data_IF_202569817439
#
_entry.id   IF_202569817439
#
_cell.length_a   1.000
_cell.length_b   1.000
_cell.length_c   1.000
_cell.angle_alpha   90.00
_cell.angle_beta   90.00
_cell.angle_gamma   90.00
#
_symmetry.space_group_name_H-M   'P 1'
#
loop_
_entity.id
_entity.type
_entity.pdbx_description
1 polymer ?
#
# COMPACT_ATOMS: atom_id res chain seq x y z
N UNK A 1 -22.95 -40.07 -78.83
CA UNK A 1 -22.37 -38.71 -79.13
C UNK A 1 -22.00 -38.26 -77.82
N UNK A 2 -21.02 -38.31 -77.21
CA UNK A 2 -19.52 -38.07 -77.24
C UNK A 2 -19.26 -36.54 -76.49
N UNK A 3 -19.11 -36.06 -74.62
CA UNK A 3 -18.23 -35.64 -74.20
C UNK A 3 -18.02 -34.91 -72.94
N UNK A 4 -17.94 -36.06 -71.96
CA UNK A 4 -16.49 -35.82 -71.22
C UNK A 4 -16.18 -34.54 -70.60
N UNK A 5 -15.64 -34.60 -69.17
CA UNK A 5 -14.61 -33.66 -68.64
C UNK A 5 -14.94 -32.20 -68.41
N UNK A 6 -15.08 -31.72 -66.89
CA UNK A 6 -13.59 -31.37 -66.31
C UNK A 6 -14.37 -30.72 -64.72
N UNK A 7 -13.44 -31.67 -63.80
CA UNK A 7 -13.15 -31.12 -62.14
C UNK A 7 -12.67 -29.45 -62.30
N UNK A 8 -13.51 -28.87 -61.28
CA UNK A 8 -12.98 -27.79 -60.45
C UNK A 8 -13.41 -27.95 -59.12
N UNK A 9 -12.81 -29.16 -58.45
CA UNK A 9 -12.68 -28.69 -56.86
C UNK A 9 -12.85 -27.49 -56.27
N UNK A 10 -13.38 -26.06 -55.46
CA UNK A 10 -12.71 -24.94 -54.67
C UNK A 10 -12.84 -25.47 -53.63
N UNK A 11 -11.95 -25.88 -53.03
CA UNK A 11 -11.63 -26.34 -51.51
C UNK A 11 -11.83 -24.54 -50.69
N UNK A 12 -12.63 -24.45 -50.24
CA UNK A 12 -12.95 -23.13 -49.25
C UNK A 12 -11.99 -23.85 -47.81
N UNK A 13 -11.05 -23.48 -48.06
CA UNK A 13 -10.12 -23.74 -46.69
C UNK A 13 -10.80 -22.50 -45.63
N UNK A 14 -12.08 -22.88 -44.73
CA UNK A 14 -11.57 -22.32 -43.37
C UNK A 14 -10.29 -22.20 -42.77
N UNK A 15 -9.99 -21.58 -42.65
CA UNK A 15 -8.41 -20.83 -41.88
C UNK A 15 -8.98 -20.27 -41.13
N UNK A 16 -9.52 -20.64 -39.66
CA UNK A 16 -10.01 -20.52 -38.89
C UNK A 16 -8.71 -19.93 -38.14
N UNK A 17 -8.30 -18.95 -37.86
CA UNK A 17 -7.29 -18.19 -37.42
C UNK A 17 -7.88 -18.14 -35.88
N UNK A 18 -6.64 -18.81 -35.35
CA UNK A 18 -6.82 -19.29 -33.67
C UNK A 18 -5.50 -17.98 -33.39
N UNK A 19 -6.90 -16.90 -33.24
CA UNK A 19 -6.26 -15.89 -32.32
C UNK A 19 -6.08 -15.83 -31.08
N UNK A 20 -4.96 -16.48 -30.74
CA UNK A 20 -4.52 -16.34 -29.24
C UNK A 20 -4.35 -15.16 -28.88
N UNK A 21 -6.02 -14.99 -28.30
CA UNK A 21 -5.95 -14.16 -27.39
C UNK A 21 -5.05 -13.89 -26.33
N UNK A 22 -3.56 -13.53 -26.80
CA UNK A 22 -2.79 -13.09 -25.19
C UNK A 22 -3.74 -12.74 -24.49
N UNK A 23 -4.46 -13.30 -23.32
CA UNK A 23 -5.24 -12.89 -22.18
C UNK A 23 -3.68 -11.82 -21.56
N UNK A 24 -3.87 -10.58 -21.80
CA UNK A 24 -3.06 -9.72 -21.26
C UNK A 24 -3.16 -10.07 -19.43
N UNK A 25 -1.84 -10.91 -18.74
CA UNK A 25 -2.20 -11.43 -17.60
C UNK A 25 -3.10 -9.89 -16.73
N UNK A 26 -3.60 -10.17 -16.47
CA UNK A 26 -4.56 -8.95 -15.64
C UNK A 26 -4.20 -8.79 -14.39
N UNK A 27 -3.30 -7.24 -14.75
CA UNK A 27 -2.36 -6.74 -13.62
C UNK A 27 -2.54 -7.43 -12.45
N UNK A 28 -1.96 -7.80 -11.61
CA UNK A 28 -2.41 -8.58 -10.53
C UNK A 28 -3.02 -6.83 -9.68
N UNK A 29 -4.35 -6.91 -9.39
CA UNK A 29 -5.67 -5.70 -9.03
C UNK A 29 -5.23 -5.37 -8.19
N UNK A 30 -4.33 -5.68 -7.06
CA UNK A 30 -3.25 -4.82 -5.79
C UNK A 30 -2.30 -4.32 -5.95
N UNK A 31 -1.35 -4.83 -7.43
CA UNK A 31 -0.69 -4.05 -7.44
C UNK A 31 -0.54 -2.56 -7.73
N UNK A 32 0.10 -1.68 -7.37
CA UNK A 32 0.13 -0.06 -6.87
C UNK A 32 0.00 0.04 -5.20
N UNK A 33 -0.27 1.64 -5.44
CA UNK A 33 -0.22 2.07 -3.58
C UNK A 33 -1.34 2.47 -3.43
N UNK A 34 -1.24 1.99 -2.24
CA UNK A 34 -2.84 2.09 -1.60
C UNK A 34 -2.31 3.62 -0.24
N UNK A 35 -3.79 4.30 0.13
CA UNK A 35 -4.38 4.79 0.91
C UNK A 35 -4.43 4.26 2.17
N UNK A 36 -4.04 3.93 3.53
CA UNK A 36 -4.54 3.22 4.92
C UNK A 36 -5.66 4.29 5.10
N UNK A 37 -6.83 3.98 5.69
CA UNK A 37 -7.33 4.06 6.89
C UNK A 37 -7.12 2.79 7.70
N UNK A 38 -6.25 2.80 9.02
CA UNK A 38 -5.90 2.16 9.87
C UNK A 38 -7.02 2.32 11.15
N UNK A 39 -7.08 0.94 11.54
CA UNK A 39 -8.03 0.85 12.98
C UNK A 39 -7.73 1.78 13.75
N UNK A 40 -8.34 2.39 14.13
CA UNK A 40 -8.73 3.77 15.10
C UNK A 40 -8.57 4.98 14.41
N UNK A 41 -8.29 4.90 13.26
CA UNK A 41 -8.67 6.06 12.35
C UNK A 41 -7.46 6.66 11.23
N UNK A 42 -6.04 5.71 12.03
CA UNK A 42 -4.99 6.28 11.62
C UNK A 42 -4.93 6.24 10.32
N UNK A 43 -3.63 7.30 9.63
CA UNK A 43 -3.25 6.95 8.20
C UNK A 43 -2.25 6.13 8.35
N UNK A 44 -2.02 5.14 7.22
CA UNK A 44 -1.35 4.00 6.88
C UNK A 44 -1.21 4.25 5.18
N UNK A 45 -0.27 3.01 4.60
CA UNK A 45 0.30 3.13 3.53
C UNK A 45 0.67 1.68 3.06
N UNK A 46 -0.09 1.02 2.11
CA UNK A 46 0.40 -0.24 0.95
C UNK A 46 0.83 -0.52 0.11
N UNK A 47 2.21 -0.57 -0.56
CA UNK A 47 2.51 -0.84 -1.97
C UNK A 47 2.66 -2.05 -1.88
N UNK A 48 2.77 -2.50 -3.22
CA UNK A 48 1.81 -3.87 -3.88
C UNK A 48 2.66 -3.81 -4.94
N UNK A 49 4.34 -4.63 -5.39
CA UNK A 49 4.44 -4.99 -6.61
C UNK A 49 5.69 -6.12 -7.10
N UNK A 50 5.50 -6.53 -8.30
CA UNK A 50 6.24 -7.23 -9.01
C UNK A 50 7.06 -7.42 -8.60
N UNK A 51 8.26 -8.13 -8.58
CA UNK A 51 9.72 -8.07 -8.17
C UNK A 51 10.53 -9.55 -8.31
N UNK A 52 11.03 -9.88 -9.98
CA UNK A 52 11.24 -11.37 -10.37
C UNK A 52 10.05 -12.54 -10.09
N UNK A 53 9.05 -12.07 -10.51
CA UNK A 53 7.74 -12.71 -10.89
C UNK A 53 7.18 -13.05 -9.45
N UNK A 54 7.50 -12.53 -7.83
CA UNK A 54 7.08 -12.88 -7.04
C UNK A 54 6.23 -11.51 -6.54
N UNK A 55 5.19 -11.32 -5.63
CA UNK A 55 4.81 -10.32 -5.14
C UNK A 55 5.12 -10.01 -4.09
N UNK A 56 5.53 -8.78 -3.72
CA UNK A 56 6.39 -8.08 -2.44
C UNK A 56 5.63 -6.91 -2.19
N UNK A 57 5.38 -7.00 -1.28
CA UNK A 57 4.57 -5.66 0.02
C UNK A 57 5.56 -5.10 0.79
N UNK A 58 5.03 -3.71 0.66
CA UNK A 58 5.98 -2.67 2.17
C UNK A 58 4.43 -2.02 2.65
N UNK A 59 4.57 -1.69 3.82
CA UNK A 59 3.80 -1.36 4.41
C UNK A 59 3.99 -0.07 5.45
N UNK A 60 3.49 1.11 5.76
CA UNK A 60 3.31 1.94 6.74
C UNK A 60 1.79 2.04 7.88
N UNK A 61 2.48 1.60 8.78
CA UNK A 61 1.24 1.74 9.73
C UNK A 61 1.44 2.85 10.81
N UNK A 62 0.72 3.71 10.70
CA UNK A 62 0.53 4.82 11.25
C UNK A 62 1.30 6.09 11.28
N UNK A 63 2.78 5.91 11.83
CA UNK A 63 4.24 6.36 11.64
C UNK A 63 5.31 5.57 11.64
N UNK A 64 6.46 6.19 11.63
CA UNK A 64 8.02 6.06 10.97
C UNK A 64 8.10 5.53 10.20
N UNK A 65 8.90 4.25 9.74
CA UNK A 65 9.15 3.77 8.05
C UNK A 65 8.12 2.73 7.44
N UNK A 66 8.56 3.25 6.60
CA UNK A 66 8.02 2.20 5.39
C UNK A 66 8.85 0.65 5.67
N UNK A 67 8.21 -0.35 6.07
CA UNK A 67 9.48 -1.80 5.66
C UNK A 67 8.33 -2.68 5.28
N UNK A 68 9.53 -3.62 4.69
CA UNK A 68 8.83 -4.86 4.02
C UNK A 68 7.88 -5.62 4.81
N UNK A 69 6.59 -6.60 4.32
CA UNK A 69 6.15 -7.28 4.92
C UNK A 69 7.19 -8.56 4.52
N UNK A 70 6.48 -9.83 5.89
CA UNK A 70 7.35 -11.43 5.96
C UNK A 70 6.80 -11.97 4.61
N UNK A 71 5.71 -11.86 4.37
CA UNK A 71 4.89 -12.59 3.21
C UNK A 71 3.85 -11.76 2.19
N UNK A 72 3.89 -11.77 1.02
CA UNK A 72 3.04 -11.57 0.11
C UNK A 72 2.57 -12.32 -0.90
N UNK A 73 0.99 -12.84 -0.71
CA UNK A 73 0.44 -13.41 -1.67
C UNK A 73 -1.08 -13.65 -2.48
N UNK A 74 -1.31 -14.08 -3.38
CA UNK A 74 -2.96 -14.00 -3.51
C UNK A 74 -3.11 -15.54 -3.78
N UNK A 75 -4.16 -15.92 -3.25
CA UNK A 75 -4.98 -16.72 -3.04
C UNK A 75 -6.34 -16.60 -3.26
N UNK A 76 -6.55 -17.05 -4.58
CA UNK A 76 -8.01 -16.81 -5.41
C UNK A 76 -8.41 -15.09 -5.61
N UNK A 77 -9.25 -14.65 -5.26
CA UNK A 77 -9.53 -13.17 -4.51
C UNK A 77 -9.11 -12.79 -3.93
N UNK A 78 -8.49 -13.33 -2.80
CA UNK A 78 -7.50 -12.17 -1.66
C UNK A 78 -6.30 -12.15 -1.75
N UNK A 79 -6.13 -10.90 -1.45
CA UNK A 79 -4.27 -10.63 -0.64
C UNK A 79 -4.28 -10.52 0.25
N UNK A 80 -3.20 -11.62 1.00
CA UNK A 80 -2.74 -12.38 1.96
C UNK A 80 -1.35 -11.38 2.22
N UNK A 81 -1.12 -10.73 3.43
CA UNK A 81 0.25 -10.42 3.77
C UNK A 81 0.35 -10.67 5.19
N UNK A 82 1.49 -10.88 5.40
CA UNK A 82 1.75 -11.09 7.12
C UNK A 82 3.16 -10.06 7.75
N UNK A 83 3.41 -9.87 8.59
CA UNK A 83 3.80 -8.89 9.41
C UNK A 83 4.31 -9.99 10.49
N UNK A 84 5.98 -9.79 10.74
CA UNK A 84 6.51 -10.40 12.32
C UNK A 84 6.40 -8.74 12.94
N UNK A 85 6.15 -9.38 14.21
CA UNK A 85 6.60 -8.54 15.46
C UNK A 85 7.39 -8.92 16.72
N UNK A 86 8.06 -8.29 17.03
CA UNK A 86 9.03 -8.64 18.05
C UNK A 86 8.41 -8.10 19.13
N UNK A 87 7.56 -8.92 20.46
CA UNK A 87 7.52 -8.25 21.91
C UNK A 87 8.38 -8.43 22.34
N UNK A 88 8.83 -7.52 23.28
CA UNK A 88 10.07 -8.01 24.69
C UNK A 88 9.38 -7.72 25.46
N UNK A 89 8.75 -9.03 26.40
CA UNK A 89 8.78 -9.08 27.65
C UNK A 89 9.56 -8.51 28.32
N UNK A 90 9.39 -7.82 29.91
CA UNK A 90 10.12 -6.91 30.55
C UNK A 90 9.13 -7.37 32.14
N UNK A 91 10.36 -7.68 32.90
CA UNK A 91 9.74 -7.52 34.45
C UNK A 91 9.86 -6.64 34.96
N UNK A 92 9.10 -5.90 36.09
CA UNK A 92 8.76 -5.07 37.00
C UNK A 92 9.80 -3.98 36.94
N UNK A 93 10.84 -4.86 37.16
CA UNK A 93 12.41 -3.93 36.79
C UNK A 93 12.98 -3.03 35.36
N UNK A 94 11.93 -3.44 34.43
CA UNK A 94 12.38 -3.23 33.08
C UNK A 94 12.79 -3.62 32.01
N UNK A 95 13.77 -4.66 32.89
CA UNK A 95 14.87 -5.84 32.24
C UNK A 95 13.32 -6.50 31.30
N UNK A 96 14.48 -6.73 29.80
CA UNK A 96 13.86 -7.63 28.95
C UNK A 96 14.05 -9.04 29.31
N UNK A 97 12.93 -9.89 29.56
CA UNK A 97 12.90 -11.16 30.48
C UNK A 97 12.50 -12.41 29.18
N UNK A 98 12.00 -12.01 28.10
CA UNK A 98 11.91 -13.14 26.86
C UNK A 98 11.46 -11.85 25.70
N UNK A 99 11.70 -11.97 24.24
CA UNK A 99 11.54 -11.70 23.23
C UNK A 99 10.60 -12.81 22.09
N UNK A 100 9.35 -13.10 22.31
CA UNK A 100 8.27 -13.54 21.61
C UNK A 100 7.71 -12.76 20.29
N UNK A 101 7.82 -14.08 19.19
CA UNK A 101 7.40 -13.63 17.96
C UNK A 101 5.83 -13.89 17.71
N UNK A 102 5.17 -12.72 16.94
CA UNK A 102 3.96 -12.79 16.43
C UNK A 102 4.19 -12.89 15.19
N UNK A 103 2.83 -13.08 14.56
CA UNK A 103 2.91 -12.99 13.32
C UNK A 103 1.12 -12.56 13.13
N UNK A 104 1.21 -11.32 12.49
CA UNK A 104 0.39 -10.63 11.76
C UNK A 104 -0.26 -10.81 10.27
N UNK A 105 -1.40 -11.46 10.60
CA UNK A 105 -1.92 -11.76 9.07
C UNK A 105 -3.04 -10.43 8.72
N UNK A 106 -3.14 -9.69 7.23
CA UNK A 106 -3.73 -8.87 6.97
C UNK A 106 -4.24 -9.65 5.48
N UNK A 107 -5.88 -9.82 5.89
CA UNK A 107 -6.43 -10.08 4.56
C UNK A 107 -7.10 -8.56 3.46
N UNK A 108 -6.89 -8.75 2.29
CA UNK A 108 -7.34 -7.61 1.34
C UNK A 108 -8.28 -8.11 0.26
N UNK A 109 -9.51 -7.45 0.08
CA UNK A 109 -10.29 -7.67 -1.19
C UNK A 109 -10.13 -6.67 -1.50
N UNK A 110 -9.82 -5.88 -3.23
CA UNK A 110 -10.04 -5.24 -4.02
C UNK A 110 -11.37 -5.15 -4.76
N UNK A 111 -11.86 -3.86 -4.76
CA UNK A 111 -12.64 -3.52 -5.63
C UNK A 111 -12.85 -2.25 -6.24
N UNK A 112 -12.05 -2.16 -8.10
CA UNK A 112 -11.51 -0.89 -8.12
C UNK A 112 -10.57 -0.16 -7.53
N UNK A 113 -10.53 0.65 -7.05
CA UNK A 113 -9.83 1.93 -6.05
C UNK A 113 -9.92 1.89 -4.96
N UNK A 114 -10.77 0.90 -4.18
CA UNK A 114 -10.91 0.29 -2.88
C UNK A 114 -10.30 -1.55 -2.63
N UNK A 115 -9.99 -0.77 -1.36
CA UNK A 115 -9.40 -2.68 -0.28
C UNK A 115 -10.23 -2.29 0.69
N UNK A 116 -11.07 -3.19 0.86
CA UNK A 116 -11.35 -3.91 2.14
C UNK A 116 -10.32 -5.00 2.80
N UNK A 117 -10.09 -4.39 4.12
CA UNK A 117 -8.56 -5.08 4.95
C UNK A 117 -9.39 -5.59 6.37
N UNK A 118 -9.13 -6.71 6.95
CA UNK A 118 -9.12 -7.58 7.50
C UNK A 118 -7.73 -7.41 8.43
N UNK A 119 -7.15 -6.82 9.20
CA UNK A 119 -6.28 -7.32 10.74
C UNK A 119 -6.73 -8.31 11.05
N UNK A 120 -5.78 -9.30 11.39
CA UNK A 120 -6.07 -10.54 12.76
C UNK A 120 -4.17 -10.61 13.43
N UNK A 121 -4.61 -10.59 14.66
CA UNK A 121 -3.60 -10.28 15.83
C UNK A 121 -3.63 -11.13 16.14
N UNK A 122 -2.31 -12.69 16.39
CA UNK A 122 -2.79 -12.92 17.60
C UNK A 122 -2.83 -12.43 19.20
N UNK A 123 -3.82 -12.73 19.91
CA UNK A 123 -3.52 -12.11 21.31
C UNK A 123 -2.16 -12.56 22.13
N UNK A 124 -1.70 -11.56 22.68
CA UNK A 124 -0.53 -12.11 23.59
C UNK A 124 -0.68 -12.85 24.76
N UNK A 125 -1.50 -13.36 25.26
CA UNK A 125 -1.75 -14.25 25.90
C UNK A 125 -1.65 -16.17 25.02
N UNK A 126 -1.41 -15.88 23.83
CA UNK A 126 -1.53 -16.94 22.64
C UNK A 126 -2.90 -17.70 22.93
N UNK A 127 -3.95 -16.79 23.20
CA UNK A 127 -5.43 -17.47 23.09
C UNK A 127 -6.33 -16.58 22.09
N UNK A 128 -6.49 -16.95 21.09
CA UNK A 128 -7.38 -16.24 20.21
C UNK A 128 -6.48 -15.32 19.74
N UNK A 129 -7.10 -14.63 18.95
CA UNK A 129 -6.83 -13.86 17.52
C UNK A 129 -7.73 -12.50 18.10
N UNK A 130 -7.31 -11.34 18.06
CA UNK A 130 -8.07 -9.78 17.82
C UNK A 130 -7.99 -9.86 15.63
N UNK A 131 -9.47 -8.86 15.58
CA UNK A 131 -9.81 -8.77 14.55
C UNK A 131 -10.32 -7.06 14.53
N UNK A 132 -9.77 -6.72 13.32
CA UNK A 132 -10.10 -5.41 12.98
C UNK A 132 -10.32 -5.03 11.70
N UNK A 133 -11.68 -4.44 11.27
CA UNK A 133 -11.43 -3.99 9.98
C UNK A 133 -11.09 -2.89 9.83
N UNK A 134 -10.67 -2.58 8.42
CA UNK A 134 -10.28 -1.09 8.00
C UNK A 134 -9.73 -0.66 6.27
N UNK A 135 -9.80 0.12 5.62
CA UNK A 135 -9.81 0.66 3.98
C UNK A 135 -9.02 0.85 3.89
N UNK A 136 -8.67 0.59 2.51
CA UNK A 136 -8.01 2.03 1.98
C UNK A 136 -7.80 2.07 0.09
N UNK A 137 -7.62 3.39 0.34
CA UNK A 137 -7.87 3.84 -1.85
C UNK A 137 -6.91 4.24 -2.36
N UNK A 138 -6.81 3.46 -3.55
CA UNK A 138 -5.45 3.62 -4.36
C UNK A 138 -5.12 4.77 -4.30
N UNK A 139 -3.95 4.97 -4.48
CA UNK A 139 -2.88 6.20 -4.90
C UNK A 139 -3.09 6.28 -6.30
N UNK A 140 -3.44 7.56 -6.98
CA UNK A 140 -3.36 7.50 -8.78
C UNK A 140 -2.01 7.39 -9.12
N UNK A 141 -1.72 7.34 -10.10
CA UNK A 141 -0.16 7.33 -10.74
C UNK A 141 0.45 8.79 -10.87
N UNK A 142 1.87 8.68 -10.41
CA UNK A 142 2.84 10.04 -10.27
C UNK A 142 2.77 10.42 -11.49
N UNK A 143 2.20 12.00 -11.82
CA UNK A 143 2.69 12.66 -12.90
C UNK A 143 4.12 11.96 -13.55
N UNK A 144 4.76 11.97 -14.63
CA UNK A 144 5.77 12.22 -15.35
C UNK A 144 6.45 13.13 -14.42
N UNK A 145 7.92 13.00 -14.09
CA UNK A 145 9.03 13.64 -13.44
C UNK A 145 8.74 15.15 -14.04
N UNK A 146 8.91 16.08 -13.29
CA UNK A 146 8.43 17.72 -14.20
C UNK A 146 10.40 18.07 -14.64
N UNK A 147 9.86 18.85 -15.65
CA UNK A 147 11.26 19.23 -16.58
C UNK A 147 11.43 20.67 -15.46
N UNK A 148 12.54 20.73 -14.84
CA UNK A 148 12.80 21.61 -14.09
C UNK A 148 13.41 22.86 -14.48
N UNK A 149 13.96 22.71 -16.14
CA UNK A 149 14.45 24.23 -16.46
C UNK A 149 13.20 24.90 -17.40
N UNK A 150 11.89 24.16 -16.96
CA UNK A 150 10.77 25.61 -17.30
C UNK A 150 9.75 25.57 -16.14
N UNK A 151 10.46 25.47 -14.91
CA UNK A 151 9.69 25.76 -13.97
C UNK A 151 9.77 26.95 -13.37
N UNK A 152 8.62 27.82 -13.01
CA UNK A 152 8.41 28.92 -12.85
C UNK A 152 7.74 29.70 -11.54
N UNK A 153 8.79 30.12 -10.61
CA UNK A 153 8.53 30.38 -8.97
C UNK A 153 7.53 31.65 -9.07
N UNK A 154 6.33 31.04 -8.34
CA UNK A 154 5.68 32.20 -8.07
C UNK A 154 6.45 33.42 -7.34
N UNK A 155 5.93 34.28 -6.87
CA UNK A 155 6.45 35.14 -5.79
C UNK A 155 6.72 34.42 -3.91
N UNK A 156 8.10 34.41 -3.45
CA UNK A 156 7.98 34.02 -2.27
C UNK A 156 7.37 34.19 -1.18
N UNK A 157 6.96 33.21 -0.15
CA UNK A 157 5.98 33.57 0.56
C UNK A 157 6.65 33.14 2.12
N UNK A 158 6.54 33.67 3.31
CA UNK A 158 7.34 33.56 4.38
C UNK A 158 6.22 32.71 5.43
N UNK A 159 6.66 31.47 5.26
CA UNK A 159 5.76 30.57 5.69
C UNK A 159 6.03 29.76 7.19
N UNK A 160 6.90 30.80 7.88
CA UNK A 160 7.40 30.65 8.99
C UNK A 160 7.86 32.61 9.85
N UNK A 161 6.75 33.24 10.38
CA UNK A 161 7.51 34.28 11.28
C UNK A 161 8.48 33.86 12.27
N UNK A 162 9.41 33.88 12.06
CA UNK A 162 10.44 34.33 13.68
C UNK A 162 10.01 34.14 15.27
N UNK A 163 8.97 34.43 15.09
CA UNK A 163 8.09 34.58 16.54
C UNK A 163 7.00 33.84 16.79
N UNK A 164 6.21 33.03 16.23
CA UNK A 164 5.09 32.20 16.63
C UNK A 164 4.51 31.46 15.79
N UNK A 165 3.46 30.57 15.94
CA UNK A 165 2.77 29.44 15.22
C UNK A 165 1.69 30.18 14.60
N UNK A 166 1.56 31.53 14.21
CA UNK A 166 0.26 32.08 13.33
C UNK A 166 0.70 31.68 11.72
N UNK A 167 -0.31 31.29 11.16
CA UNK A 167 -0.09 30.19 9.35
C UNK A 167 -0.49 28.82 9.94
N UNK A 168 -0.22 28.19 11.18
CA UNK A 168 -0.14 26.90 11.39
C UNK A 168 -0.95 26.43 12.35
N UNK A 169 -1.29 25.10 12.16
CA UNK A 169 -2.51 24.45 12.83
C UNK A 169 -1.65 22.96 12.90
N UNK A 170 -2.18 22.26 14.12
CA UNK A 170 -2.09 20.85 14.55
C UNK A 170 -2.85 19.97 13.27
N UNK A 171 -2.61 19.24 12.79
CA UNK A 171 -3.19 18.23 11.57
C UNK A 171 -4.37 17.35 12.69
N UNK A 172 -3.75 17.46 14.21
CA UNK A 172 -5.12 17.11 14.66
C UNK A 172 -5.31 18.15 16.08
N UNK A 173 -6.02 18.72 15.73
CA UNK A 173 -6.39 19.57 16.95
C UNK A 173 -6.37 19.38 18.46
N UNK A 174 -7.14 17.92 18.47
CA UNK A 174 -7.33 17.74 19.68
C UNK A 174 -5.65 17.25 20.60
N UNK A 175 -4.65 17.24 19.99
CA UNK A 175 -3.07 16.66 20.15
C UNK A 175 -2.57 17.71 20.98
N UNK A 176 -1.70 17.74 22.33
CA UNK A 176 -1.31 18.75 22.79
C UNK A 176 -0.08 19.51 21.37
N UNK A 177 0.00 20.56 21.62
CA UNK A 177 1.28 20.89 20.44
C UNK A 177 2.32 20.95 20.98
N UNK A 178 3.37 19.96 20.50
CA UNK A 178 4.62 19.58 20.85
C UNK A 178 5.65 21.03 20.34
N UNK A 179 5.34 21.97 19.55
CA UNK A 179 5.96 22.65 18.90
C UNK A 179 6.14 24.76 19.42
N UNK A 180 7.33 24.65 19.40
CA UNK A 180 7.17 26.27 20.21
C UNK A 180 8.20 26.72 19.31
N UNK A 181 8.25 28.12 19.60
CA UNK A 181 9.48 29.36 19.18
C UNK A 181 10.20 29.89 20.02
N UNK A 182 11.31 29.33 20.04
CA UNK A 182 12.58 29.75 20.94
C UNK A 182 14.35 30.34 20.18
N UNK A 183 14.48 31.61 20.36
CA UNK A 183 15.00 32.39 19.74
C UNK A 183 15.11 32.72 18.14
N UNK A 184 13.97 32.48 17.70
CA UNK A 184 13.51 32.60 16.35
C UNK A 184 13.49 31.23 15.68
N UNK A 185 13.68 30.30 16.61
CA UNK A 185 13.78 28.89 15.45
C UNK A 185 12.70 27.77 16.12
N UNK A 186 12.42 26.87 15.58
CA UNK A 186 11.03 26.46 15.52
C UNK A 186 11.24 25.13 16.02
N UNK A 187 10.98 24.77 17.30
CA UNK A 187 11.74 23.58 18.25
C UNK A 187 10.58 22.63 18.48
N UNK A 188 10.78 21.48 18.73
CA UNK A 188 9.40 20.24 18.24
C UNK A 188 10.23 19.47 19.55
N UNK A 189 9.37 19.47 20.71
CA UNK A 189 9.47 18.54 21.81
C UNK A 189 8.20 17.65 21.91
N UNK A 190 8.14 16.55 21.11
CA UNK A 190 7.32 15.92 21.38
C UNK A 190 6.35 15.45 22.64
N UNK A 191 5.90 15.34 23.32
CA UNK A 191 4.71 14.67 24.74
C UNK A 191 4.17 13.76 24.52
#
# INVERSE_FOLDING_TARGET
>A
MSKNIRYAMVLLALSTGCVSVLAAESENPYIGRWALTIPGGGAGWLGVERENGQLKASILWGGGSVVPVSRADVDGDVLRLERDHKIRRRNDAGKVISTDEIKEKIIAKVSGDELSLTQIMPRRDGKGENRSDFTGKRIPSLPPKPDLSKVKFGKPIKLFNDKNLDGWKLTNPRQVNGWSVEDGILINRPV
#
